data_IF_764866449075
#
_entry.id   IF_764866449075
#
_cell.length_a   1.000
_cell.length_b   1.000
_cell.length_c   1.000
_cell.angle_alpha   90.00
_cell.angle_beta   90.00
_cell.angle_gamma   90.00
#
_symmetry.space_group_name_H-M   'P 1'
#
loop_
_entity.id
_entity.type
_entity.pdbx_description
1 polymer ?
#
# COMPACT_ATOMS: atom_id res chain seq x y z
N UNK A 1 -21.99 -3.40 -7.90
CA UNK A 1 -20.46 -2.98 -6.74
C UNK A 1 -19.54 -4.08 -6.72
N UNK A 2 -18.37 -3.45 -6.71
CA UNK A 2 -16.97 -3.97 -7.32
C UNK A 2 -16.61 -4.43 -5.80
N UNK A 3 -16.04 -6.54 -6.43
CA UNK A 3 -15.16 -7.03 -5.87
C UNK A 3 -14.17 -6.60 -5.55
N UNK A 4 -13.45 -5.39 -6.03
CA UNK A 4 -11.87 -4.94 -5.41
C UNK A 4 -12.13 -3.72 -5.27
N UNK A 5 -10.72 -3.23 -4.76
CA UNK A 5 -10.62 -1.98 -4.47
C UNK A 5 -10.97 -0.67 -5.48
N UNK A 6 -11.94 0.23 -5.53
CA UNK A 6 -11.89 1.12 -6.58
C UNK A 6 -10.76 1.73 -6.79
N UNK A 7 -10.57 2.26 -8.33
CA UNK A 7 -9.68 2.55 -9.22
C UNK A 7 -9.22 3.84 -8.74
N UNK A 8 -8.10 4.19 -8.30
CA UNK A 8 -8.14 5.82 -8.18
C UNK A 8 -6.79 6.18 -7.09
N UNK A 9 -6.49 7.51 -6.69
CA UNK A 9 -5.70 8.05 -5.96
C UNK A 9 -6.17 8.03 -4.40
N UNK A 10 -5.63 7.10 -3.45
CA UNK A 10 -5.85 7.16 -1.90
C UNK A 10 -4.42 8.11 -1.09
N UNK A 11 -5.03 8.99 -0.54
CA UNK A 11 -3.89 9.98 0.16
C UNK A 11 -3.97 9.39 1.09
N UNK A 12 -2.70 9.17 2.16
CA UNK A 12 -3.15 9.37 3.84
C UNK A 12 -3.73 10.63 4.46
N UNK A 13 -3.90 10.79 5.39
CA UNK A 13 -4.72 11.95 6.18
C UNK A 13 -3.32 12.80 6.66
N UNK A 14 -2.38 12.46 6.95
CA UNK A 14 -0.75 13.16 6.70
C UNK A 14 -0.18 13.47 5.59
N UNK A 15 -0.67 13.23 4.61
CA UNK A 15 -0.09 13.53 2.98
C UNK A 15 1.08 13.35 2.94
N UNK A 16 1.24 11.85 3.56
CA UNK A 16 2.91 11.98 3.19
C UNK A 16 3.12 10.64 2.30
N UNK A 17 1.83 10.18 2.42
CA UNK A 17 1.73 8.52 1.38
C UNK A 17 0.43 8.58 0.48
N UNK A 18 0.77 8.31 -0.75
CA UNK A 18 0.14 8.12 -2.07
C UNK A 18 -0.23 6.43 -2.60
N UNK A 19 -0.95 6.20 -2.45
CA UNK A 19 -1.19 4.71 -3.42
C UNK A 19 -2.28 4.73 -4.49
N UNK A 20 -1.61 5.58 -5.81
CA UNK A 20 -2.97 5.16 -6.97
C UNK A 20 -3.03 3.72 -7.28
N UNK A 21 -4.12 3.37 -7.31
CA UNK A 21 -4.47 2.05 -7.71
C UNK A 21 -5.02 2.20 -9.49
N UNK A 22 -4.22 1.92 -9.99
CA UNK A 22 -4.21 1.83 -11.85
C UNK A 22 -4.91 0.80 -11.69
N UNK A 23 -4.70 -0.63 -11.27
CA UNK A 23 -5.75 -1.65 -11.69
C UNK A 23 -6.25 -2.64 -10.30
N UNK A 24 -6.99 -3.58 -10.23
CA UNK A 24 -7.06 -4.57 -9.16
C UNK A 24 -8.04 -5.46 -9.37
N UNK A 25 -7.05 -6.89 -10.18
CA UNK A 25 -7.56 -8.50 -10.49
C UNK A 25 -8.30 -9.11 -9.53
N UNK A 26 -9.22 -8.96 -9.96
CA UNK A 26 -10.67 -10.10 -8.68
C UNK A 26 -10.08 -11.72 -8.84
N UNK A 27 -9.12 -12.15 -10.53
CA UNK A 27 -8.83 -13.58 -10.14
C UNK A 27 -8.04 -14.13 -9.37
N UNK A 28 -6.63 -12.78 -8.70
CA UNK A 28 -5.57 -13.42 -7.84
C UNK A 28 -5.23 -12.18 -6.62
N UNK A 29 -6.08 -11.22 -6.73
CA UNK A 29 -6.06 -9.95 -5.83
C UNK A 29 -5.16 -9.07 -5.68
N UNK A 30 -3.92 -9.38 -7.11
CA UNK A 30 -3.29 -8.24 -7.38
C UNK A 30 -3.40 -6.75 -7.45
N UNK A 31 -2.50 -5.56 -6.82
CA UNK A 31 -3.52 -4.71 -7.28
C UNK A 31 -1.88 -4.14 -7.99
N UNK A 32 -2.15 -2.89 -9.07
CA UNK A 32 -1.22 -2.60 -9.57
C UNK A 32 -1.53 -1.12 -9.71
N UNK A 33 -0.17 -0.39 -9.58
CA UNK A 33 -0.40 1.25 -9.88
C UNK A 33 0.95 1.89 -9.43
N UNK A 34 0.93 3.02 -8.57
CA UNK A 34 1.77 3.39 -7.68
C UNK A 34 1.92 3.37 -6.69
N UNK A 35 3.09 3.58 -5.60
CA UNK A 35 2.97 4.20 -4.24
C UNK A 35 4.34 5.20 -3.89
N UNK A 36 3.76 6.26 -3.31
CA UNK A 36 4.67 7.17 -3.35
C UNK A 36 4.52 7.40 -1.27
N UNK A 37 6.35 7.50 -1.22
CA UNK A 37 6.47 8.27 -0.32
C UNK A 37 7.37 9.77 -0.07
N UNK A 38 6.35 10.54 0.73
CA UNK A 38 6.88 11.89 0.31
C UNK A 38 8.30 12.26 1.31
N UNK A 39 8.84 11.22 2.52
CA UNK A 39 9.95 11.16 3.21
C UNK A 39 10.76 10.09 2.95
N UNK A 40 11.57 9.40 3.56
CA UNK A 40 12.65 8.40 3.59
C UNK A 40 13.86 8.50 4.18
N UNK A 41 15.11 7.95 4.34
CA UNK A 41 16.78 8.24 5.12
C UNK A 41 16.93 8.85 3.51
N UNK A 42 16.62 8.52 2.32
CA UNK A 42 17.20 9.07 1.16
C UNK A 42 16.09 10.23 0.07
N UNK A 43 15.11 10.83 0.79
CA UNK A 43 14.37 11.54 0.47
C UNK A 43 13.00 10.91 -0.12
N UNK A 44 12.26 11.25 -0.95
CA UNK A 44 10.91 11.02 -1.68
C UNK A 44 11.10 9.48 -2.23
N UNK A 45 10.53 8.36 -1.87
CA UNK A 45 10.45 6.89 -3.08
C UNK A 45 8.84 7.23 -3.96
N UNK A 46 9.38 6.44 -5.23
CA UNK A 46 8.06 6.34 -6.14
C UNK A 46 8.38 4.92 -6.69
N UNK A 47 7.51 4.36 -6.29
CA UNK A 47 7.38 2.94 -6.90
C UNK A 47 6.12 2.43 -7.98
N UNK A 48 6.24 1.76 -8.92
CA UNK A 48 5.26 1.88 -9.76
C UNK A 48 5.44 0.36 -10.49
N UNK A 49 4.20 -0.51 -10.92
CA UNK A 49 4.09 -1.87 -11.21
C UNK A 49 2.91 -2.83 -10.45
N UNK A 50 3.53 -3.73 -9.91
CA UNK A 50 2.66 -4.66 -9.07
C UNK A 50 3.00 -3.70 -7.54
N UNK A 51 1.96 -3.47 -6.69
CA UNK A 51 2.11 -2.76 -5.72
C UNK A 51 1.67 -3.09 -4.54
N UNK A 52 0.67 -4.80 -4.44
CA UNK A 52 -0.01 -4.77 -3.46
C UNK A 52 -0.48 -6.27 -3.79
N UNK A 53 -1.39 -6.54 -3.02
CA UNK A 53 -2.46 -7.14 -3.33
C UNK A 53 -3.61 -7.43 -2.25
N UNK A 54 -4.92 -7.93 -2.51
CA UNK A 54 -6.06 -8.02 -1.06
C UNK A 54 -6.77 -9.26 -1.46
N UNK A 55 -7.36 -9.63 -0.78
CA UNK A 55 -8.32 -10.94 -0.07
C UNK A 55 -8.61 -10.42 0.58
N UNK A 56 -10.61 -11.26 0.58
CA UNK A 56 -11.77 -11.39 1.01
C UNK A 56 -11.94 -12.41 1.42
N UNK A 57 -13.19 -12.34 2.09
CA UNK A 57 -13.67 -13.56 2.59
C UNK A 57 -16.03 -13.42 2.94
N UNK A 58 -16.30 -14.30 2.76
CA UNK A 58 -17.61 -14.46 2.53
C UNK A 58 -18.29 -13.37 3.35
N UNK A 59 -19.17 -12.18 3.31
CA UNK A 59 -19.32 -11.38 3.72
C UNK A 59 -20.80 -11.94 4.50
N UNK A 60 -21.08 -12.43 5.64
CA UNK A 60 -22.31 -12.63 6.27
C UNK A 60 -23.59 -11.62 6.18
N UNK A 61 -22.86 -10.05 6.53
CA UNK A 61 -23.93 -9.36 6.51
C UNK A 61 -24.58 -8.97 5.07
N UNK A 62 -23.77 -8.99 4.42
CA UNK A 62 -24.31 -8.53 2.66
C UNK A 62 -24.46 -9.79 2.46
N UNK A 63 -24.41 -11.17 2.53
CA UNK A 63 -25.03 -12.79 1.53
C UNK A 63 -24.30 -12.88 0.76
N UNK A 64 -23.18 -12.32 0.08
CA UNK A 64 -21.83 -12.36 -0.64
C UNK A 64 -20.88 -12.52 -0.39
N UNK A 65 -19.50 -12.63 -1.36
CA UNK A 65 -18.35 -12.91 -1.24
C UNK A 65 -18.01 -11.31 -2.26
N UNK A 66 -16.98 -11.02 -1.95
CA UNK A 66 -16.07 -10.16 -3.10
C UNK A 66 -16.62 -8.76 -2.39
N UNK A 67 -16.53 -8.27 -1.24
CA UNK A 67 -17.24 -7.19 -1.01
C UNK A 67 -16.51 -6.22 -0.27
N UNK A 68 -16.24 -5.45 0.38
CA UNK A 68 -15.86 -4.62 1.70
C UNK A 68 -16.77 -4.61 2.84
N UNK A 69 -15.78 -5.29 4.09
CA UNK A 69 -14.41 -4.63 4.23
C UNK A 69 -13.53 -6.72 3.93
N UNK A 70 -12.57 -6.00 3.22
CA UNK A 70 -11.62 -7.12 2.69
C UNK A 70 -9.81 -6.68 3.13
N UNK A 71 -9.19 -7.51 3.17
CA UNK A 71 -7.70 -7.14 3.64
C UNK A 71 -7.26 -6.80 2.16
N UNK A 72 -6.58 -6.10 3.00
CA UNK A 72 -5.04 -5.59 1.31
C UNK A 72 -3.51 -5.37 2.35
N UNK A 73 -2.87 -5.32 1.38
CA UNK A 73 -1.11 -5.05 0.95
C UNK A 73 -1.48 -4.25 0.19
N UNK A 74 -0.09 -3.08 0.41
CA UNK A 74 0.51 -2.56 -0.55
C UNK A 74 2.16 -2.12 0.07
N UNK A 75 3.03 -1.12 -0.94
CA UNK A 75 3.99 -1.00 -0.26
C UNK A 75 5.12 -0.78 -1.74
N UNK A 76 6.04 -0.69 -1.63
CA UNK A 76 6.92 -0.07 -2.70
C UNK A 76 8.57 -0.30 -2.00
N UNK A 77 9.59 -1.31 -2.78
CA UNK A 77 10.85 -1.36 -2.64
C UNK A 77 11.95 -0.69 -3.79
N UNK A 78 13.04 -0.41 -3.24
CA UNK A 78 13.50 0.79 -4.12
C UNK A 78 14.87 0.37 -3.75
N UNK A 79 15.64 -0.08 -4.82
CA UNK A 79 17.38 -0.03 -4.96
C UNK A 79 17.60 0.07 -6.14
N UNK A 80 18.28 1.50 -5.91
CA UNK A 80 19.01 1.85 -7.22
C UNK A 80 19.87 1.19 -7.90
N UNK A 81 20.71 1.90 -9.09
CA UNK A 81 21.35 1.13 -9.36
C UNK A 81 22.58 1.54 -8.91
N UNK A 82 23.98 0.77 -8.74
CA UNK A 82 25.04 0.76 -8.03
C UNK A 82 25.19 0.28 -6.35
N UNK A 83 23.58 -0.18 -6.37
CA UNK A 83 23.64 -0.42 -4.93
C UNK A 83 23.70 0.36 -3.79
N UNK A 84 23.44 1.74 -3.23
CA UNK A 84 23.93 2.31 -2.76
C UNK A 84 23.35 2.56 -0.82
N UNK A 85 21.69 1.68 -1.41
CA UNK A 85 21.18 1.27 -0.17
C UNK A 85 20.13 0.64 -0.96
N UNK A 86 18.54 0.09 -0.11
CA UNK A 86 17.57 -0.77 -0.13
C UNK A 86 16.69 0.05 0.68
N UNK A 87 15.43 -0.04 0.29
CA UNK A 87 14.06 0.27 0.89
C UNK A 87 13.37 -0.64 0.86
N UNK A 88 12.52 -0.53 1.91
CA UNK A 88 11.04 -1.27 1.51
C UNK A 88 10.43 -0.72 2.81
N UNK A 89 9.27 -0.30 2.37
CA UNK A 89 8.05 -0.07 2.16
C UNK A 89 6.30 -0.93 2.84
N UNK A 90 6.37 -1.59 3.40
CA UNK A 90 5.44 -2.49 3.35
C UNK A 90 4.32 -2.18 4.63
N UNK A 91 2.92 -2.25 3.90
CA UNK A 91 1.72 -1.86 4.80
C UNK A 91 0.21 -2.99 4.63
N UNK A 92 0.51 -3.32 5.92
CA UNK A 92 -1.01 -4.13 6.57
C UNK A 92 -2.19 -3.64 6.77
N UNK A 93 -2.93 -3.89 5.81
CA UNK A 93 -4.64 -3.04 5.45
C UNK A 93 -5.67 -3.85 5.56
N UNK A 94 -6.86 -3.13 5.66
CA UNK A 94 -7.69 -3.05 5.61
C UNK A 94 -8.98 -2.35 4.31
N UNK A 95 -9.44 -2.42 3.86
CA UNK A 95 -10.29 -1.68 2.75
C UNK A 95 -11.59 -1.63 3.53
N UNK A 96 -12.31 -0.70 3.45
CA UNK A 96 -14.17 -0.47 3.74
C UNK A 96 -14.64 -0.21 3.38
N UNK A 97 -16.43 -0.26 3.56
CA UNK A 97 -17.13 -0.20 2.82
C UNK A 97 -17.28 1.40 2.58
N UNK A 98 -16.64 2.27 2.82
CA UNK A 98 -16.91 3.85 2.81
C UNK A 98 -15.70 4.28 1.49
N UNK A 99 -15.09 3.17 0.79
CA UNK A 99 -13.58 2.87 -0.10
C UNK A 99 -12.62 3.61 0.85
N UNK A 100 -12.92 3.79 1.98
CA UNK A 100 -11.24 4.07 2.87
C UNK A 100 -10.30 3.50 3.12
N UNK A 101 -9.07 3.08 3.36
CA UNK A 101 -8.35 2.36 3.62
C UNK A 101 -7.45 2.42 4.88
N UNK A 102 -7.76 1.82 5.68
CA UNK A 102 -6.47 1.78 7.14
C UNK A 102 -5.54 0.93 7.28
N UNK A 103 -4.77 1.40 7.46
CA UNK A 103 -3.55 0.55 7.28
C UNK A 103 -2.54 0.48 8.22
N UNK A 104 -1.43 -0.28 8.96
CA UNK A 104 -0.22 -0.03 9.70
C UNK A 104 1.11 -0.18 8.14
N UNK A 105 1.82 0.57 8.64
CA UNK A 105 3.23 0.75 7.50
C UNK A 105 4.23 0.92 8.44
N UNK A 106 5.33 -0.25 7.82
CA UNK A 106 6.62 -0.31 8.43
C UNK A 106 7.63 0.04 7.07
N UNK A 107 8.70 0.62 7.61
CA UNK A 107 10.05 0.97 6.47
C UNK A 107 11.03 -0.12 7.05
N UNK A 108 11.86 -0.82 6.20
CA UNK A 108 13.15 -1.27 6.36
C UNK A 108 14.41 -0.28 5.59
N UNK A 109 15.61 0.28 5.71
CA UNK A 109 16.51 0.63 5.17
C UNK A 109 17.51 -0.12 5.88
N UNK A 110 18.51 0.04 4.67
CA UNK A 110 19.88 -0.36 4.63
C UNK A 110 20.49 0.38 3.59
N UNK A 111 22.04 0.47 4.14
CA UNK A 111 22.81 1.32 2.95
C UNK A 111 24.32 0.87 2.73
N UNK A 112 25.21 1.02 2.21
CA UNK A 112 26.38 1.10 2.12
C UNK A 112 27.02 1.19 2.99
N UNK A 113 27.46 1.97 3.78
CA UNK A 113 27.85 2.47 5.02
C UNK A 113 27.50 1.29 5.78
N UNK A 114 26.50 0.72 5.87
CA UNK A 114 26.19 -0.31 6.97
C UNK A 114 25.34 0.05 7.80
N UNK A 115 24.56 1.55 7.83
CA UNK A 115 23.74 1.23 8.61
C UNK A 115 22.23 0.70 7.97
N UNK A 116 21.37 0.05 9.06
CA UNK A 116 20.03 -0.78 9.14
C UNK A 116 19.15 0.09 9.85
N UNK A 117 18.55 -0.35 9.64
CA UNK A 117 16.90 0.63 10.14
C UNK A 117 15.96 -0.14 10.12
N UNK A 118 14.99 -0.68 11.04
CA UNK A 118 13.31 -0.79 10.94
C UNK A 118 12.47 0.47 11.59
N UNK A 119 11.61 0.72 11.29
CA UNK A 119 10.42 2.24 11.85
C UNK A 119 8.75 1.63 11.44
N UNK A 120 8.52 2.09 12.28
CA UNK A 120 6.68 1.96 12.43
C UNK A 120 6.81 3.51 11.37
N UNK A 121 5.88 3.33 10.43
CA UNK A 121 4.99 4.61 9.41
C UNK A 121 3.82 5.00 10.36
N UNK A 122 3.63 4.36 11.25
CA UNK A 122 2.33 4.46 11.68
C UNK A 122 0.91 4.05 11.25
N UNK A 123 -0.21 3.92 12.29
CA UNK A 123 -1.50 3.61 11.70
C UNK A 123 -2.07 5.00 10.65
N UNK A 124 -2.47 4.25 9.72
CA UNK A 124 -2.84 5.69 8.65
C UNK A 124 -4.05 5.51 8.36
N UNK A 125 -5.24 6.54 7.95
CA UNK A 125 -6.14 6.04 7.06
C UNK A 125 -6.17 6.62 5.73
N UNK A 126 -6.54 5.85 4.57
CA UNK A 126 -6.28 6.74 3.28
C UNK A 126 -7.32 6.76 2.33
N UNK A 127 -7.79 8.10 2.05
CA UNK A 127 -8.98 8.33 1.35
C UNK A 127 -8.57 9.07 -0.14
N UNK A 128 -9.68 8.30 -1.41
CA UNK A 128 -9.89 8.92 -2.52
C UNK A 128 -9.79 9.69 -2.52
N UNK A 129 -8.80 10.58 -3.56
CA UNK A 129 -9.12 12.02 -3.98
C UNK A 129 -9.97 11.94 -5.71
#
# INVERSE_FOLDING_TARGET
MSNVPVIGTYVSEDNNFTLKISSADPSNGAIRGTYVANYSPVGQINVEGAIGGYAWVFNKGQGKDGVAPFTASFGGSVRPDGRPYCINDAWSAVYLPDNTILAEGSRSFVNQDGVAEVRSLGTRRFTIR
#
